data_IF_901503085519
#
_entry.id   IF_901503085519
#
_cell.length_a   1.000
_cell.length_b   1.000
_cell.length_c   1.000
_cell.angle_alpha   90.00
_cell.angle_beta   90.00
_cell.angle_gamma   90.00
#
_symmetry.space_group_name_H-M   'P 1'
#
loop_
_entity.id
_entity.type
_entity.pdbx_description
1 polymer ?
#
# COMPACT_ATOMS: atom_id res chain seq x y z
N UNK A 1 8.11 26.73 -14.36
CA UNK A 1 7.46 25.50 -15.20
C UNK A 1 5.71 25.32 -15.31
N UNK A 2 4.91 25.96 -16.20
CA UNK A 2 3.60 25.26 -16.04
C UNK A 2 3.47 23.78 -15.43
N UNK A 3 3.21 23.63 -14.34
CA UNK A 3 2.34 22.12 -14.61
C UNK A 3 1.58 21.86 -15.19
N UNK A 4 1.55 20.82 -16.19
CA UNK A 4 0.81 20.56 -17.25
C UNK A 4 0.52 18.87 -16.18
N UNK A 5 -0.72 18.83 -15.95
CA UNK A 5 -0.96 17.52 -15.31
C UNK A 5 -0.51 16.48 -16.10
N UNK A 6 -0.28 15.41 -15.50
CA UNK A 6 -0.07 14.14 -16.44
C UNK A 6 -1.48 13.56 -16.87
N UNK A 7 -1.26 12.76 -17.94
CA UNK A 7 -2.38 12.30 -18.53
C UNK A 7 -2.20 10.72 -17.44
N UNK A 8 -3.61 10.32 -17.13
CA UNK A 8 -3.57 8.81 -16.35
C UNK A 8 -3.19 7.83 -17.03
N UNK A 9 -1.86 7.06 -16.57
CA UNK A 9 -1.23 6.29 -17.65
C UNK A 9 -0.73 4.84 -16.42
N UNK A 10 -1.59 4.94 -15.12
CA UNK A 10 -0.93 4.05 -14.47
C UNK A 10 -0.10 4.00 -13.34
N UNK A 11 0.50 4.71 -13.39
CA UNK A 11 1.92 5.21 -12.84
C UNK A 11 2.04 6.18 -11.38
N UNK A 12 3.27 5.18 -10.76
CA UNK A 12 3.43 6.09 -9.60
C UNK A 12 3.63 7.86 -9.74
N UNK A 13 3.94 7.82 -10.74
CA UNK A 13 4.71 8.86 -10.85
C UNK A 13 3.38 9.76 -11.28
N UNK A 14 2.61 9.50 -12.15
CA UNK A 14 1.13 10.51 -12.69
C UNK A 14 0.27 10.21 -11.31
N UNK A 15 -0.05 9.58 -10.70
CA UNK A 15 -0.58 9.30 -9.25
C UNK A 15 0.09 10.39 -8.20
N UNK A 16 1.08 10.39 -8.00
CA UNK A 16 2.20 11.58 -6.91
C UNK A 16 1.61 13.14 -8.06
N UNK A 17 1.87 13.65 -8.78
CA UNK A 17 1.72 14.26 -9.38
C UNK A 17 -0.12 15.01 -9.27
N UNK A 18 -1.00 13.90 -9.89
CA UNK A 18 -2.18 14.45 -9.23
C UNK A 18 -2.86 13.96 -8.03
N UNK A 19 -1.71 14.09 -6.91
CA UNK A 19 -2.08 14.28 -5.64
C UNK A 19 -1.47 14.95 -4.90
N UNK A 20 -0.47 15.89 -5.72
CA UNK A 20 -0.12 17.46 -5.09
C UNK A 20 -0.55 17.94 -5.94
N UNK A 21 -0.88 17.96 -7.06
CA UNK A 21 -1.93 19.13 -7.90
C UNK A 21 -3.28 19.14 -6.97
N UNK A 22 -3.99 18.00 -6.54
CA UNK A 22 -5.69 17.97 -5.72
C UNK A 22 -5.16 18.01 -4.43
N UNK A 23 -4.04 18.15 -3.54
CA UNK A 23 -3.87 18.25 -2.20
C UNK A 23 -4.58 19.04 -1.53
N UNK A 24 -5.06 20.03 -1.92
CA UNK A 24 -5.95 21.21 -1.12
C UNK A 24 -7.31 20.65 -1.78
N UNK A 25 -8.87 20.30 -0.86
CA UNK A 25 -9.91 19.94 -1.15
C UNK A 25 -10.87 21.05 -0.71
N UNK A 26 -12.25 20.62 -1.70
CA UNK A 26 -13.28 21.68 -1.07
C UNK A 26 -14.03 20.79 -0.39
N UNK A 27 -15.02 20.51 0.68
CA UNK A 27 -16.16 19.76 0.65
C UNK A 27 -17.55 20.30 -0.09
N UNK A 28 -17.71 19.80 -1.19
CA UNK A 28 -18.57 19.54 -2.16
C UNK A 28 -18.80 18.11 -2.65
N UNK A 29 -19.91 18.19 -3.21
CA UNK A 29 -20.25 16.48 -3.61
C UNK A 29 -20.52 16.93 -5.51
N UNK A 30 -20.35 16.03 -6.28
CA UNK A 30 -20.28 15.90 -7.28
C UNK A 30 -21.12 14.49 -7.65
N UNK A 31 -22.01 14.94 -8.94
CA UNK A 31 -22.48 13.41 -9.82
C UNK A 31 -21.41 12.98 -10.15
N UNK A 32 -21.35 11.64 -10.03
CA UNK A 32 -20.56 10.25 -10.91
C UNK A 32 -21.21 9.97 -11.98
N UNK A 33 -20.85 10.71 -13.18
CA UNK A 33 -21.57 10.52 -14.42
C UNK A 33 -20.13 9.60 -15.12
N UNK A 34 -20.55 8.79 -16.02
CA UNK A 34 -19.64 7.81 -17.00
C UNK A 34 -18.92 6.96 -16.47
N UNK A 35 -18.57 6.62 -14.93
CA UNK A 35 -17.87 6.06 -14.66
C UNK A 35 -17.94 4.74 -13.59
N UNK A 36 -19.21 3.74 -13.80
CA UNK A 36 -19.61 2.63 -13.47
C UNK A 36 -18.67 1.63 -14.00
N UNK A 37 -18.86 1.44 -15.40
CA UNK A 37 -18.10 0.27 -16.64
C UNK A 37 -16.70 0.50 -15.74
N UNK A 38 -16.16 1.72 -15.23
CA UNK A 38 -14.65 1.87 -14.90
C UNK A 38 -14.33 1.29 -13.69
N UNK A 39 -15.09 1.34 -12.62
CA UNK A 39 -15.39 0.87 -11.48
C UNK A 39 -15.70 -0.48 -11.26
N UNK A 40 -16.74 -0.92 -12.32
CA UNK A 40 -17.12 -2.51 -12.21
C UNK A 40 -15.65 -3.09 -12.98
N UNK A 41 -15.09 -2.60 -13.73
CA UNK A 41 -13.83 -3.37 -14.28
C UNK A 41 -12.37 -3.46 -13.16
N UNK A 42 -12.47 -1.87 -12.64
CA UNK A 42 -11.49 -1.99 -11.40
C UNK A 42 -11.87 -2.47 -10.61
N UNK A 43 -12.89 -3.42 -9.91
CA UNK A 43 -13.49 -4.27 -9.10
C UNK A 43 -13.01 -5.59 -9.31
N UNK A 44 -13.25 -6.15 -10.96
CA UNK A 44 -12.71 -7.43 -11.28
C UNK A 44 -11.38 -7.45 -11.39
N UNK A 45 -10.76 -6.40 -11.59
CA UNK A 45 -9.00 -6.31 -11.42
C UNK A 45 -8.43 -6.70 -10.00
N UNK A 46 -9.33 -6.20 -9.05
CA UNK A 46 -9.03 -6.56 -7.64
C UNK A 46 -9.17 -7.84 -7.30
N UNK A 47 -10.48 -8.45 -7.90
CA UNK A 47 -10.89 -9.69 -7.49
C UNK A 47 -9.21 -10.49 -8.09
N UNK A 48 -9.25 -10.78 -9.27
CA UNK A 48 -8.15 -11.29 -9.93
C UNK A 48 -6.77 -11.05 -9.30
N UNK A 49 -6.52 -9.89 -8.40
CA UNK A 49 -4.99 -9.75 -8.11
C UNK A 49 -5.37 -10.18 -6.93
N UNK A 50 -6.29 -10.28 -6.27
CA UNK A 50 -6.46 -11.42 -4.57
C UNK A 50 -6.25 -12.34 -5.15
N UNK A 51 -6.75 -13.31 -6.03
CA UNK A 51 -6.46 -14.48 -6.42
C UNK A 51 -4.95 -15.06 -6.40
N UNK A 52 -4.64 -13.93 -7.88
CA UNK A 52 -2.92 -14.06 -7.74
C UNK A 52 -2.36 -14.11 -6.54
N UNK A 53 -2.75 -13.07 -5.54
CA UNK A 53 -2.33 -12.98 -4.25
C UNK A 53 -1.81 -14.33 -3.50
N UNK A 54 -3.30 -14.51 -3.06
CA UNK A 54 -3.65 -15.75 -2.61
C UNK A 54 -2.42 -17.15 -2.81
N UNK A 55 -2.34 -16.98 -3.90
CA UNK A 55 -1.73 -18.56 -5.13
C UNK A 55 -0.23 -18.33 -5.04
N UNK A 56 0.19 -17.33 -4.69
CA UNK A 56 1.83 -17.01 -4.60
C UNK A 56 1.90 -17.23 -3.05
N UNK A 57 0.90 -16.72 -2.26
CA UNK A 57 1.38 -17.24 -0.91
C UNK A 57 1.51 -18.55 -0.31
N UNK A 58 0.46 -19.09 -1.23
CA UNK A 58 0.38 -20.52 -1.42
C UNK A 58 1.46 -20.96 -1.18
N UNK A 59 2.27 -21.01 -2.25
CA UNK A 59 3.48 -21.61 -2.69
C UNK A 59 4.73 -20.91 -1.80
N UNK A 60 4.52 -19.72 -1.42
CA UNK A 60 5.36 -19.43 -0.32
C UNK A 60 5.64 -20.08 1.39
N UNK A 61 3.76 -20.35 1.24
CA UNK A 61 3.76 -21.25 2.66
C UNK A 61 4.38 -22.76 2.16
N UNK A 62 4.07 -23.55 1.15
CA UNK A 62 4.80 -24.78 0.92
C UNK A 62 6.59 -24.93 0.86
N UNK A 63 6.83 -23.63 0.72
CA UNK A 63 7.93 -23.48 0.15
C UNK A 63 8.73 -23.09 1.96
N UNK A 64 8.29 -22.76 3.07
CA UNK A 64 8.24 -22.27 4.52
C UNK A 64 8.10 -23.96 4.84
N UNK A 65 7.29 -24.98 5.04
CA UNK A 65 6.71 -25.50 5.23
C UNK A 65 7.96 -26.58 4.92
N UNK A 66 8.82 -26.78 3.35
CA UNK A 66 9.53 -27.80 3.26
C UNK A 66 10.89 -27.28 3.90
N UNK A 67 11.45 -25.51 4.26
CA UNK A 67 12.29 -25.04 4.44
C UNK A 67 12.62 -25.37 5.94
N UNK A 68 11.23 -25.33 6.48
CA UNK A 68 11.83 -26.09 8.41
C UNK A 68 12.47 -25.11 9.39
N UNK A 69 13.21 -25.24 9.91
CA UNK A 69 14.11 -24.72 10.52
C UNK A 69 15.61 -24.04 9.37
N UNK A 70 15.65 -24.61 8.24
CA UNK A 70 16.29 -24.25 7.32
C UNK A 70 16.04 -22.80 7.07
N UNK A 71 17.50 -21.71 7.27
CA UNK A 71 17.44 -20.39 6.81
C UNK A 71 17.32 -20.61 5.09
N UNK A 72 18.47 -21.66 4.04
CA UNK A 72 18.61 -21.20 2.78
C UNK A 72 18.30 -22.35 2.43
N UNK A 73 18.33 -22.55 1.18
CA UNK A 73 17.39 -23.67 0.24
C UNK A 73 18.43 -23.01 -1.27
N UNK A 74 19.05 -23.67 -1.81
CA UNK A 74 19.15 -23.04 -3.58
C UNK A 74 19.18 -24.37 -4.78
N UNK A 75 19.26 -24.23 -5.44
CA UNK A 75 19.26 -24.67 -7.28
C UNK A 75 19.57 -24.15 -7.67
N UNK A 76 20.06 -25.06 -9.44
CA UNK A 76 20.37 -24.00 -10.36
C UNK A 76 19.60 -23.12 -10.68
N UNK A 77 18.24 -22.20 -10.65
CA UNK A 77 17.68 -21.87 -10.94
C UNK A 77 17.60 -20.85 -9.51
N UNK A 78 17.39 -20.81 -8.74
CA UNK A 78 16.95 -20.06 -7.55
C UNK A 78 17.88 -20.18 -6.07
N UNK A 79 17.45 -19.30 -5.50
CA UNK A 79 17.89 -19.05 -3.90
C UNK A 79 17.28 -18.72 -3.21
N UNK A 80 16.49 -19.30 -1.99
CA UNK A 80 15.70 -18.71 -0.94
C UNK A 80 16.21 -18.79 0.03
N UNK A 81 15.86 -17.26 1.22
CA UNK A 81 16.23 -17.35 2.22
C UNK A 81 15.55 -17.24 3.07
N UNK A 82 15.17 -17.46 4.25
CA UNK A 82 14.50 -17.35 5.47
C UNK A 82 14.45 -17.61 6.91
N UNK A 83 15.97 -16.15 7.15
CA UNK A 83 16.57 -15.79 8.08
C UNK A 83 15.31 -15.32 9.04
N UNK A 84 15.77 -15.65 10.34
CA UNK A 84 15.72 -14.84 11.56
C UNK A 84 15.54 -13.06 11.07
N UNK A 85 14.62 -12.12 11.34
CA UNK A 85 15.21 -10.81 11.62
C UNK A 85 14.59 -10.08 12.55
N UNK A 86 15.45 -9.24 13.26
CA UNK A 86 15.03 -8.66 14.39
C UNK A 86 14.89 -7.19 13.94
N UNK A 87 13.53 -6.71 14.27
CA UNK A 87 13.62 -5.15 14.22
C UNK A 87 13.26 -4.55 15.43
N UNK A 88 14.09 -3.54 15.58
CA UNK A 88 13.97 -2.57 16.75
C UNK A 88 12.99 -1.42 16.47
N UNK A 89 12.06 -1.06 16.76
CA UNK A 89 11.02 -0.17 16.54
C UNK A 89 10.87 0.84 18.08
N UNK A 90 10.44 2.00 18.02
CA UNK A 90 9.81 2.09 19.00
C UNK A 90 8.67 2.31 19.39
N UNK A 91 8.61 1.55 20.76
CA UNK A 91 7.18 1.39 21.10
C UNK A 91 6.14 2.77 21.31
N UNK A 92 5.65 3.16 19.80
CA UNK A 92 5.26 4.55 20.15
C UNK A 92 3.83 4.59 21.23
N UNK A 93 3.20 3.53 21.29
CA UNK A 93 2.07 3.35 22.43
C UNK A 93 2.20 3.44 24.18
N UNK A 94 3.72 2.78 24.07
CA UNK A 94 3.92 3.35 26.03
C UNK A 94 4.43 4.67 25.65
N UNK A 95 5.40 5.41 24.60
CA UNK A 95 6.10 6.46 24.55
C UNK A 95 4.87 7.18 25.03
N UNK A 96 3.76 7.33 24.31
CA UNK A 96 2.78 8.03 24.28
C UNK A 96 1.48 7.86 25.61
N UNK A 97 1.85 6.82 26.60
CA UNK A 97 1.74 6.48 27.61
C UNK A 97 2.12 7.09 28.91
N UNK A 98 3.64 6.96 28.72
CA UNK A 98 4.86 7.21 29.58
C UNK A 98 5.04 9.17 29.78
N UNK A 99 5.32 9.33 28.38
CA UNK A 99 5.76 10.07 27.80
C UNK A 99 5.34 11.33 26.82
N UNK A 100 3.75 11.24 27.26
CA UNK A 100 3.12 12.16 26.30
C UNK A 100 3.43 13.85 25.59
N UNK A 101 4.55 14.29 26.36
CA UNK A 101 4.62 15.19 25.93
C UNK A 101 5.85 15.69 25.29
N UNK A 102 6.58 14.49 25.10
CA UNK A 102 7.67 13.92 24.00
C UNK A 102 6.86 13.41 22.89
N UNK A 103 6.37 12.48 23.08
CA UNK A 103 5.41 12.17 21.62
C UNK A 103 4.80 13.34 21.31
N UNK A 104 4.34 14.26 21.73
CA UNK A 104 3.65 15.23 21.15
C UNK A 104 4.89 16.30 20.40
N UNK A 105 6.01 16.50 20.90
CA UNK A 105 6.89 17.27 20.08
C UNK A 105 7.94 16.55 18.87
N UNK A 106 7.38 15.19 18.71
CA UNK A 106 7.84 14.20 17.87
C UNK A 106 6.96 13.98 16.33
N UNK A 107 5.39 14.74 16.81
CA UNK A 107 3.90 14.64 16.07
C UNK A 107 4.66 14.97 14.85
N UNK A 108 4.18 14.63 13.74
CA UNK A 108 4.59 15.53 12.48
C UNK A 108 2.70 15.34 11.68
N UNK A 109 2.18 16.74 11.55
CA UNK A 109 1.08 16.07 10.91
C UNK A 109 1.20 15.95 9.25
N UNK A 110 0.77 15.27 8.22
CA UNK A 110 0.99 15.15 6.88
C UNK A 110 -0.64 14.83 6.72
N UNK A 111 -0.70 16.03 5.40
CA UNK A 111 -1.77 16.44 4.86
C UNK A 111 -1.68 15.18 3.61
N UNK A 112 -2.66 14.44 3.21
CA UNK A 112 -3.02 13.67 2.14
C UNK A 112 -4.19 13.18 1.70
N UNK A 113 -4.81 12.80 0.73
CA UNK A 113 -6.07 12.28 0.19
C UNK A 113 -5.93 11.49 -0.21
N UNK A 114 -6.36 10.28 -0.06
CA UNK A 114 -6.57 9.35 0.42
C UNK A 114 -8.18 8.76 -0.87
N UNK A 115 -7.75 8.26 -2.30
CA UNK A 115 -9.06 7.46 -2.92
C UNK A 115 -9.78 6.37 -2.23
N UNK A 116 -10.92 6.70 -1.82
CA UNK A 116 -11.36 5.26 -1.03
C UNK A 116 -13.08 4.85 -2.72
N UNK A 117 -13.04 3.77 -2.74
CA UNK A 117 -14.40 3.37 -3.54
C UNK A 117 -14.76 2.46 -3.06
N UNK A 118 -16.26 2.56 -2.59
CA UNK A 118 -17.02 1.16 -2.21
C UNK A 118 -18.13 0.82 -3.00
N UNK A 119 -18.88 -0.06 -3.47
CA UNK A 119 -20.05 -0.39 -3.90
C UNK A 119 -21.37 0.53 -2.87
N UNK A 120 -21.90 0.98 -3.32
CA UNK A 120 -22.99 1.84 -3.01
C UNK A 120 -24.75 0.56 -2.34
#
# INVERSE_FOLDING_TARGET
>A
MKHVLPSPDGSKLADSVIAEYFKKSIDKAILLNGFNEKLERRQELAEIMAEMETEKKRIEQELKLYLGEAELAENEKYRVSWKAVDSQRIDEKRLKAEKPEVYAQYQKTIHSRRLTVKAA
#
